data_IF_726569816557
#
_entry.id   IF_726569816557
#
_cell.length_a   1.000
_cell.length_b   1.000
_cell.length_c   1.000
_cell.angle_alpha   90.00
_cell.angle_beta   90.00
_cell.angle_gamma   90.00
#
_symmetry.space_group_name_H-M   'P 1'
#
loop_
_entity.id
_entity.type
_entity.pdbx_description
1 polymer ?
#
# COMPACT_ATOMS: atom_id res chain seq x y z
N UNK A 1 7.41 -28.79 -12.20
CA UNK A 1 6.48 -27.57 -12.15
C UNK A 1 5.91 -27.17 -13.34
N UNK A 2 4.57 -26.79 -13.38
CA UNK A 2 4.07 -26.37 -14.26
C UNK A 2 3.47 -25.00 -14.44
N UNK A 3 4.23 -24.26 -15.33
CA UNK A 3 4.33 -23.00 -15.85
C UNK A 3 3.41 -22.86 -16.35
N UNK A 4 2.48 -23.52 -17.15
CA UNK A 4 0.92 -23.05 -17.43
C UNK A 4 0.06 -22.67 -16.06
N UNK A 5 0.07 -23.37 -14.94
CA UNK A 5 -0.41 -22.96 -14.22
C UNK A 5 0.14 -21.59 -13.19
N UNK A 6 1.50 -21.34 -13.20
CA UNK A 6 1.84 -20.18 -12.56
C UNK A 6 1.30 -19.16 -13.52
N UNK A 7 1.67 -18.91 -14.59
CA UNK A 7 0.77 -17.69 -15.75
C UNK A 7 -0.09 -17.69 -15.65
N UNK A 8 -1.26 -18.95 -15.42
CA UNK A 8 -2.89 -18.54 -14.87
C UNK A 8 -3.01 -17.08 -13.87
N UNK A 9 -2.51 -17.62 -12.83
CA UNK A 9 -2.52 -16.75 -11.66
C UNK A 9 -1.89 -15.42 -11.22
N UNK A 10 -0.65 -15.42 -12.09
CA UNK A 10 -0.08 -14.28 -12.58
C UNK A 10 -0.86 -13.66 -13.59
N UNK A 11 -1.58 -13.97 -14.36
CA UNK A 11 -2.71 -13.23 -15.31
C UNK A 11 -3.85 -12.71 -14.29
N UNK A 12 -4.42 -13.33 -13.65
CA UNK A 12 -5.30 -13.46 -12.48
C UNK A 12 -5.21 -11.73 -11.79
N UNK A 13 -3.62 -11.46 -11.49
CA UNK A 13 -3.45 -10.06 -10.87
C UNK A 13 -2.46 -9.43 -11.72
N UNK A 14 -2.37 -9.48 -12.53
CA UNK A 14 -2.55 -8.58 -14.11
C UNK A 14 -3.86 -8.07 -14.41
N UNK A 15 -4.97 -8.84 -14.63
CA UNK A 15 -5.71 -8.22 -14.43
C UNK A 15 -6.73 -7.30 -13.45
N UNK A 16 -5.90 -7.60 -12.13
CA UNK A 16 -6.77 -6.89 -10.66
C UNK A 16 -5.76 -5.80 -11.25
N UNK A 17 -4.56 -5.66 -11.49
CA UNK A 17 -3.65 -4.44 -11.53
C UNK A 17 -4.08 -3.53 -12.79
N UNK A 18 -4.51 -4.09 -13.78
CA UNK A 18 -5.57 -3.38 -15.41
C UNK A 18 -7.11 -2.76 -14.86
N UNK A 19 -7.28 -3.44 -14.30
CA UNK A 19 -8.63 -2.25 -13.24
C UNK A 19 -8.60 -1.13 -12.65
N UNK A 20 -7.04 -1.34 -11.63
CA UNK A 20 -7.31 -0.03 -11.10
C UNK A 20 -6.39 1.16 -12.04
N UNK A 21 -5.38 0.50 -13.18
CA UNK A 21 -5.36 1.42 -14.23
C UNK A 21 -6.13 1.99 -14.92
N UNK A 22 -7.43 1.08 -14.82
CA UNK A 22 -8.60 1.88 -15.69
C UNK A 22 -9.79 2.51 -15.07
N UNK A 23 -9.86 2.50 -13.49
CA UNK A 23 -10.25 3.87 -12.80
C UNK A 23 -9.49 4.81 -12.79
N UNK A 24 -8.04 4.67 -12.39
CA UNK A 24 -7.32 5.92 -13.02
C UNK A 24 -7.35 6.43 -14.19
N UNK A 25 -7.69 5.76 -15.28
CA UNK A 25 -7.92 6.85 -16.49
C UNK A 25 -9.59 6.97 -16.16
N UNK A 26 -10.61 6.56 -15.16
CA UNK A 26 -11.37 7.46 -15.51
C UNK A 26 -11.42 8.88 -14.51
N UNK A 27 -10.83 8.85 -13.66
CA UNK A 27 -10.39 9.88 -12.97
C UNK A 27 -9.73 11.16 -13.67
N UNK A 28 -8.74 10.30 -14.68
CA UNK A 28 -8.60 11.43 -15.70
C UNK A 28 -9.52 12.10 -16.60
N UNK A 29 -10.38 11.12 -17.10
CA UNK A 29 -11.07 11.51 -17.84
C UNK A 29 -12.43 12.14 -17.05
N UNK A 30 -12.32 12.13 -16.12
CA UNK A 30 -13.46 13.28 -15.09
C UNK A 30 -12.44 14.86 -14.41
N UNK A 31 -11.16 14.80 -14.93
CA UNK A 31 -10.54 15.62 -14.39
C UNK A 31 -10.79 16.74 -15.93
N UNK A 32 -11.46 15.81 -16.90
CA UNK A 32 -11.19 17.01 -17.94
C UNK A 32 -10.53 16.29 -19.49
N UNK A 33 -10.40 14.96 -19.01
CA UNK A 33 -9.12 13.98 -19.91
C UNK A 33 -7.89 14.60 -20.02
N UNK A 34 -7.07 14.92 -19.24
CA UNK A 34 -5.55 15.14 -18.93
C UNK A 34 -4.64 14.10 -19.61
N UNK A 35 -3.64 14.88 -19.56
CA UNK A 35 -2.86 14.47 -20.83
C UNK A 35 -2.38 12.43 -19.95
N UNK A 36 -2.66 12.36 -19.14
CA UNK A 36 -3.00 10.75 -18.73
C UNK A 36 -3.74 10.11 -19.18
N UNK A 37 -4.98 10.29 -19.59
CA UNK A 37 -6.18 9.37 -19.86
C UNK A 37 -5.79 8.44 -21.07
N UNK A 38 -5.11 8.95 -21.64
CA UNK A 38 -4.64 7.84 -23.09
C UNK A 38 -3.29 6.71 -22.69
N UNK A 39 -2.48 7.05 -22.46
CA UNK A 39 -1.39 6.00 -21.48
C UNK A 39 -1.92 5.42 -20.53
N UNK A 40 -2.94 5.55 -19.64
CA UNK A 40 -3.71 5.12 -18.40
C UNK A 40 -4.37 4.01 -19.28
N UNK A 41 -5.59 4.11 -20.14
CA UNK A 41 -5.99 3.18 -21.09
C UNK A 41 -5.42 2.66 -21.43
N UNK A 42 -4.39 2.79 -22.55
CA UNK A 42 -3.72 1.45 -23.65
C UNK A 42 -2.64 1.11 -22.39
N UNK A 43 -2.49 1.23 -21.68
CA UNK A 43 -1.73 0.34 -20.03
C UNK A 43 -2.32 -0.20 -19.49
N UNK A 44 -3.93 -0.03 -19.59
CA UNK A 44 -4.88 -1.07 -18.93
C UNK A 44 -5.49 -1.74 -19.89
N UNK A 45 -5.72 -1.86 -21.14
CA UNK A 45 -5.65 -2.32 -22.33
C UNK A 45 -4.74 -3.39 -22.18
N UNK A 46 -3.38 -2.93 -22.56
CA UNK A 46 -2.28 -3.73 -22.72
C UNK A 46 -2.34 -4.91 -21.91
N UNK A 47 -2.63 -4.68 -20.52
CA UNK A 47 -1.99 -5.34 -19.22
C UNK A 47 -3.24 -6.41 -19.28
N UNK A 48 -4.63 -5.99 -19.77
CA UNK A 48 -5.78 -7.02 -19.14
C UNK A 48 -5.84 -8.11 -20.83
N UNK A 49 -5.08 -7.71 -21.86
CA UNK A 49 -4.59 -9.02 -22.57
C UNK A 49 -3.96 -9.58 -22.39
N UNK A 50 -2.81 -9.13 -21.67
CA UNK A 50 -1.51 -9.76 -21.45
C UNK A 50 -1.83 -11.20 -20.06
N UNK A 51 -2.92 -10.49 -19.57
CA UNK A 51 -3.12 -11.16 -17.90
C UNK A 51 -4.33 -11.95 -18.63
N UNK A 52 -5.69 -11.89 -19.71
CA UNK A 52 -6.77 -12.51 -20.32
C UNK A 52 -5.97 -13.66 -20.82
N UNK A 53 -4.42 -13.75 -21.29
CA UNK A 53 -4.45 -14.50 -22.19
C UNK A 53 -4.01 -16.03 -21.81
N UNK A 54 -3.61 -16.30 -20.83
CA UNK A 54 -3.15 -17.55 -19.39
C UNK A 54 -4.40 -18.10 -19.26
N UNK A 55 -5.84 -16.92 -18.90
CA UNK A 55 -6.75 -17.58 -18.42
C UNK A 55 -7.64 -18.21 -19.46
N UNK A 56 -7.44 -17.85 -20.48
CA UNK A 56 -8.14 -18.50 -21.84
C UNK A 56 -7.88 -19.56 -22.45
N UNK A 57 -6.35 -20.21 -22.52
CA UNK A 57 -5.47 -20.87 -22.67
C UNK A 57 -4.90 -21.93 -20.92
N UNK A 58 -5.22 -21.73 -20.58
CA UNK A 58 -5.28 -22.87 -19.50
C UNK A 58 -6.16 -23.07 -18.35
N UNK A 59 -6.38 -24.36 -18.11
CA UNK A 59 -8.00 -24.68 -17.53
C UNK A 59 -7.55 -24.60 -16.03
N UNK A 60 -8.37 -24.42 -14.90
CA UNK A 60 -8.70 -24.37 -13.67
C UNK A 60 -7.82 -25.70 -13.13
N UNK A 61 -6.83 -25.41 -12.22
CA UNK A 61 -6.34 -26.69 -11.47
C UNK A 61 -6.64 -26.96 -9.72
N UNK A 62 -6.98 -27.86 -9.62
CA UNK A 62 -7.39 -27.72 -7.73
C UNK A 62 -6.24 -27.78 -7.14
N UNK A 63 -5.32 -27.66 -7.06
CA UNK A 63 -3.98 -28.18 -6.51
C UNK A 63 -2.99 -27.46 -6.83
N UNK A 64 -2.23 -26.58 -5.88
CA UNK A 64 -0.74 -25.94 -6.40
C UNK A 64 0.05 -26.24 -5.48
N UNK A 65 0.48 -27.01 -6.02
CA UNK A 65 2.42 -27.40 -4.91
C UNK A 65 3.20 -26.46 -4.51
N UNK A 66 3.69 -26.49 -3.60
CA UNK A 66 4.84 -25.35 -2.75
C UNK A 66 5.50 -24.47 -3.41
N UNK A 67 6.46 -25.37 -4.57
CA UNK A 67 7.69 -24.65 -5.89
C UNK A 67 6.40 -24.61 -6.57
N UNK A 68 5.23 -23.92 -6.85
CA UNK A 68 4.72 -23.29 -7.99
C UNK A 68 4.21 -21.94 -6.89
N UNK A 69 3.39 -22.45 -5.77
CA UNK A 69 3.39 -20.99 -5.41
C UNK A 69 4.05 -20.13 -4.74
N UNK A 70 5.47 -20.66 -4.52
CA UNK A 70 6.50 -19.84 -4.64
C UNK A 70 6.88 -18.78 -5.96
N UNK A 71 6.85 -19.53 -6.76
CA UNK A 71 7.01 -19.25 -7.94
C UNK A 71 5.69 -17.94 -8.56
N UNK A 72 4.25 -18.15 -8.17
CA UNK A 72 3.18 -17.25 -8.30
C UNK A 72 3.79 -16.21 -7.72
N UNK A 73 3.98 -16.01 -6.10
CA UNK A 73 4.24 -15.24 -5.68
C UNK A 73 5.29 -14.00 -6.08
N UNK A 74 6.66 -14.71 -6.45
CA UNK A 74 7.24 -13.89 -6.55
C UNK A 74 7.28 -13.67 -8.43
N UNK A 75 7.09 -14.60 -9.16
CA UNK A 75 6.31 -14.48 -10.55
C UNK A 75 5.59 -13.02 -10.71
N UNK A 76 4.29 -13.10 -9.99
CA UNK A 76 3.71 -12.15 -10.23
C UNK A 76 4.10 -11.04 -9.23
N UNK A 77 4.96 -10.54 -8.64
CA UNK A 77 5.20 -9.50 -7.90
C UNK A 77 6.49 -8.36 -9.26
N UNK A 78 7.05 -9.33 -9.66
CA UNK A 78 8.21 -9.15 -10.55
C UNK A 78 7.49 -8.32 -12.09
N UNK A 79 6.25 -9.39 -12.62
CA UNK A 79 5.05 -9.23 -13.66
C UNK A 79 4.45 -7.43 -13.04
N UNK A 80 4.29 -7.69 -12.15
CA UNK A 80 3.66 -6.25 -11.54
C UNK A 80 4.15 -5.58 -11.47
N UNK A 81 5.57 -5.19 -11.31
CA UNK A 81 6.66 -3.63 -11.07
C UNK A 81 6.55 -3.72 -12.59
N UNK A 82 6.98 -4.85 -13.75
CA UNK A 82 7.05 -4.37 -15.06
C UNK A 82 5.23 -4.04 -15.37
N UNK A 83 4.30 -4.61 -15.57
CA UNK A 83 2.93 -3.61 -16.03
C UNK A 83 2.64 -2.55 -15.29
N UNK A 84 2.68 -2.15 -14.06
CA UNK A 84 2.78 -0.98 -13.51
C UNK A 84 3.62 0.12 -13.85
N UNK A 85 4.71 -0.20 -14.57
CA UNK A 85 5.51 1.38 -15.13
C UNK A 85 4.87 1.79 -16.36
N UNK A 86 3.86 0.73 -17.12
CA UNK A 86 3.63 1.11 -18.13
C UNK A 86 3.02 2.35 -18.51
N UNK A 87 1.91 2.73 -17.22
CA UNK A 87 1.49 4.28 -17.74
C UNK A 87 2.46 5.65 -17.77
N UNK A 88 3.70 5.19 -16.81
CA UNK A 88 4.71 5.98 -16.99
C UNK A 88 5.37 6.46 -17.95
N UNK A 89 6.04 5.20 -18.67
CA UNK A 89 6.72 4.97 -20.04
C UNK A 89 6.34 5.75 -21.21
N UNK A 90 4.56 4.93 -21.27
CA UNK A 90 3.36 5.98 -22.03
C UNK A 90 3.36 7.35 -21.96
N UNK A 91 3.29 7.77 -20.90
CA UNK A 91 3.23 9.17 -20.76
C UNK A 91 4.66 9.62 -20.91
N UNK A 92 5.55 9.48 -20.66
CA UNK A 92 6.66 10.17 -21.07
C UNK A 92 7.47 10.92 -19.95
N UNK A 93 7.78 12.10 -20.23
CA UNK A 93 8.29 13.69 -19.45
C UNK A 93 9.64 12.96 -18.74
N UNK A 94 9.81 13.11 -17.01
CA UNK A 94 10.74 12.62 -16.70
C UNK A 94 10.88 11.16 -16.61
N UNK A 95 9.99 10.21 -16.99
CA UNK A 95 9.95 9.13 -16.86
C UNK A 95 10.96 8.45 -18.24
N UNK A 96 12.12 7.98 -17.78
CA UNK A 96 13.03 7.37 -18.54
C UNK A 96 12.50 5.90 -18.26
N UNK A 97 13.32 5.13 -19.00
CA UNK A 97 12.77 3.40 -18.27
C UNK A 97 12.81 2.96 -17.10
N UNK A 98 14.32 3.99 -16.67
CA UNK A 98 14.99 3.49 -15.12
C UNK A 98 14.04 3.88 -13.73
N UNK A 99 13.44 5.48 -14.57
CA UNK A 99 12.42 6.32 -13.50
C UNK A 99 11.47 5.47 -14.04
N UNK A 100 10.91 5.17 -14.59
CA UNK A 100 9.10 4.36 -14.75
C UNK A 100 9.22 2.85 -13.91
N UNK A 101 10.39 2.37 -13.80
CA UNK A 101 10.95 1.28 -13.30
C UNK A 101 10.83 1.52 -12.06
N UNK A 102 11.92 2.60 -11.54
CA UNK A 102 12.55 2.57 -9.78
C UNK A 102 10.72 3.32 -9.21
N UNK A 103 9.85 3.96 -9.91
CA UNK A 103 8.57 4.60 -9.56
C UNK A 103 7.46 3.34 -9.60
N UNK A 104 7.33 2.52 -10.37
CA UNK A 104 6.49 0.91 -9.88
C UNK A 104 6.99 0.53 -8.85
N UNK A 105 7.57 0.22 -8.83
CA UNK A 105 8.56 -0.64 -7.20
C UNK A 105 8.38 0.06 -6.34
N UNK A 106 8.64 1.07 -6.82
CA UNK A 106 8.58 2.13 -5.04
C UNK A 106 6.98 2.36 -4.78
N UNK A 107 6.57 2.30 -5.54
CA UNK A 107 4.70 2.17 -5.76
C UNK A 107 4.49 0.88 -4.99
N UNK A 108 4.74 -0.44 -5.62
CA UNK A 108 4.23 -1.33 -5.19
C UNK A 108 4.54 -2.04 -4.03
N UNK A 109 6.28 -1.46 -3.41
CA UNK A 109 6.81 -2.22 -2.14
C UNK A 109 6.29 -1.35 -1.55
N UNK A 110 5.56 -0.34 -1.40
CA UNK A 110 5.18 0.81 -0.33
C UNK A 110 6.60 1.55 0.17
N UNK A 111 7.08 1.79 -0.29
CA UNK A 111 8.59 2.90 -0.34
C UNK A 111 8.07 4.06 -0.07
N UNK A 112 7.31 4.59 -1.39
CA UNK A 112 7.04 5.95 -1.07
C UNK A 112 8.16 7.00 -1.36
N UNK A 113 8.89 6.68 -2.12
CA UNK A 113 10.77 7.39 -2.72
C UNK A 113 10.29 7.65 -4.07
N UNK A 114 10.34 8.64 -4.43
CA UNK A 114 9.71 9.38 -5.68
C UNK A 114 10.99 10.07 -6.66
N UNK A 115 11.06 9.75 -8.19
CA UNK A 115 12.21 10.32 -8.46
C UNK A 115 11.69 11.72 -9.02
N UNK A 116 10.37 12.57 -8.88
CA UNK A 116 10.09 13.41 -9.61
C UNK A 116 10.07 14.48 -8.65
N UNK A 117 10.92 15.74 -9.30
CA UNK A 117 10.63 17.25 -8.38
C UNK A 117 9.92 17.66 -8.06
N UNK A 118 8.72 17.52 -8.87
CA UNK A 118 7.74 18.16 -8.81
C UNK A 118 6.64 17.31 -8.80
N UNK A 119 5.72 16.60 -8.05
CA UNK A 119 4.50 15.52 -7.94
C UNK A 119 3.50 16.23 -8.25
N UNK A 120 3.39 17.93 -8.17
CA UNK A 120 2.01 18.22 -8.60
C UNK A 120 1.57 18.85 -9.92
N UNK A 121 3.36 18.80 -11.00
CA UNK A 121 2.60 18.85 -12.12
C UNK A 121 2.21 17.64 -12.92
N UNK A 122 2.28 16.29 -12.21
CA UNK A 122 1.31 14.87 -12.99
C UNK A 122 0.03 15.43 -12.60
N UNK A 123 -0.69 15.37 -13.89
CA UNK A 123 -1.98 14.90 -14.09
C UNK A 123 -2.62 13.70 -12.95
N UNK A 124 -3.65 14.17 -13.11
CA UNK A 124 -4.40 13.56 -11.73
C UNK A 124 -4.66 12.17 -12.13
N UNK A 125 -4.81 11.76 -13.21
CA UNK A 125 -5.10 10.65 -13.50
C UNK A 125 -3.74 9.83 -13.17
N UNK A 126 -2.36 9.77 -13.21
CA UNK A 126 -0.99 9.67 -13.07
C UNK A 126 -1.14 9.78 -11.51
N UNK A 127 -1.55 10.88 -11.02
CA UNK A 127 -0.60 10.93 -9.02
C UNK A 127 -1.60 9.57 -8.95
N UNK A 128 -3.16 9.59 -8.89
CA UNK A 128 -4.25 8.66 -8.26
C UNK A 128 -3.73 6.90 -8.83
N UNK A 129 -2.64 7.24 -10.01
CA UNK A 129 -2.22 5.04 -10.30
C UNK A 129 -0.58 5.56 -9.15
N UNK A 130 -0.62 6.53 -9.05
CA UNK A 130 0.67 6.11 -7.68
C UNK A 130 0.02 5.94 -6.37
N UNK A 131 -1.01 6.51 -5.97
CA UNK A 131 -1.62 5.98 -4.73
C UNK A 131 -2.13 4.64 -4.85
N UNK A 132 -3.11 4.16 -6.35
CA UNK A 132 -3.51 2.86 -6.26
C UNK A 132 -2.17 2.01 -6.30
N UNK A 133 -0.90 2.16 -6.89
CA UNK A 133 -0.20 1.40 -6.99
C UNK A 133 0.67 0.75 -5.69
N UNK A 134 0.41 1.85 -4.78
CA UNK A 134 0.70 2.11 -3.44
C UNK A 134 -0.35 1.39 -2.66
N UNK A 135 -1.51 1.23 -2.78
CA UNK A 135 -2.49 0.53 -1.91
C UNK A 135 -2.83 -0.87 -2.65
N UNK A 136 -2.38 -1.24 -3.30
CA UNK A 136 -2.20 -2.88 -4.26
C UNK A 136 -1.27 -3.26 -3.52
N UNK A 137 0.10 -2.48 -3.46
CA UNK A 137 0.92 -2.89 -3.06
C UNK A 137 1.26 -3.38 -1.37
N UNK A 138 0.50 -2.43 -0.81
CA UNK A 138 0.33 -2.95 0.74
C UNK A 138 -1.08 -3.71 0.88
N UNK A 139 -2.28 -4.19 0.27
CA UNK A 139 -2.39 -5.27 0.70
C UNK A 139 -2.15 -6.31 -0.21
N UNK A 140 -1.74 -6.69 -1.42
CA UNK A 140 -0.58 -7.50 -1.92
C UNK A 140 0.06 -8.62 -1.13
N UNK A 141 0.82 -8.40 -1.07
CA UNK A 141 1.80 -9.20 0.40
C UNK A 141 1.00 -10.33 0.91
N UNK A 142 -0.55 -9.71 1.46
CA UNK A 142 -1.36 -10.16 2.70
C UNK A 142 -2.35 -11.03 1.48
N UNK A 143 -2.39 -10.61 0.75
CA UNK A 143 -3.33 -11.49 -0.45
C UNK A 143 -2.69 -12.17 -1.38
N UNK A 144 -1.59 -12.04 -1.44
CA UNK A 144 -0.70 -13.25 -1.99
C UNK A 144 -0.27 -14.25 -1.49
N UNK A 145 -0.29 -14.38 -0.59
CA UNK A 145 0.44 -15.40 1.05
C UNK A 145 -1.16 -15.83 1.12
N UNK A 146 -2.20 -15.38 1.55
CA UNK A 146 -3.61 -15.97 1.65
C UNK A 146 -3.97 -17.07 0.89
N UNK A 147 -3.88 -16.19 -0.70
CA UNK A 147 -4.52 -16.60 -1.56
C UNK A 147 -3.38 -18.10 -2.05
N UNK A 148 -2.41 -18.24 -1.90
CA UNK A 148 -1.46 -19.31 -2.33
C UNK A 148 -1.31 -20.23 -1.24
N UNK A 149 -1.35 -20.00 0.11
CA UNK A 149 -1.24 -20.98 1.44
C UNK A 149 -2.21 -21.62 1.30
N UNK A 150 -3.29 -21.64 0.94
CA UNK A 150 -4.16 -22.51 1.23
C UNK A 150 -4.21 -24.18 0.33
N UNK A 151 -4.07 -23.60 -0.74
CA UNK A 151 -3.55 -24.51 -1.97
C UNK A 151 -2.21 -26.00 -1.55
N UNK A 152 -1.22 -24.92 -0.58
CA UNK A 152 -0.41 -26.15 0.12
C UNK A 152 -0.59 -27.20 1.47
N UNK A 153 -1.57 -27.92 1.63
CA UNK A 153 -1.74 -28.91 2.03
C UNK A 153 -1.53 -28.80 3.75
N UNK A 154 -2.25 -29.49 4.38
CA UNK A 154 -1.84 -29.48 6.32
C UNK A 154 -0.42 -29.15 6.51
N UNK A 155 0.81 -29.49 5.91
CA UNK A 155 1.93 -29.60 6.25
C UNK A 155 2.03 -27.95 6.05
N UNK A 156 1.47 -26.88 6.27
CA UNK A 156 1.62 -25.76 5.12
C UNK A 156 0.99 -24.78 6.12
N UNK A 157 0.36 -25.58 7.04
CA UNK A 157 -0.62 -24.54 8.21
C UNK A 157 0.67 -23.99 9.19
N UNK A 158 1.66 -24.87 9.09
CA UNK A 158 2.80 -24.31 10.00
C UNK A 158 3.41 -23.04 9.59
N UNK A 159 3.54 -22.64 8.40
CA UNK A 159 4.32 -21.26 7.88
C UNK A 159 3.22 -20.01 7.99
N UNK A 160 2.10 -20.35 7.86
CA UNK A 160 0.80 -19.47 7.92
C UNK A 160 0.54 -19.13 9.65
N UNK A 161 0.73 -20.16 10.66
CA UNK A 161 0.93 -20.17 11.94
C UNK A 161 2.16 -19.33 12.56
N UNK A 162 3.15 -19.55 11.59
CA UNK A 162 4.65 -18.44 11.98
C UNK A 162 4.13 -17.06 12.11
N UNK A 163 4.16 -16.66 10.98
CA UNK A 163 3.10 -15.10 10.60
C UNK A 163 2.00 -14.42 11.42
N UNK A 164 0.87 -15.71 11.56
CA UNK A 164 -0.08 -15.60 12.77
C UNK A 164 0.51 -16.02 13.72
N UNK A 165 1.22 -14.84 14.46
CA UNK A 165 1.34 -14.91 15.64
C UNK A 165 1.46 -16.06 16.87
N UNK A 166 1.78 -16.23 17.89
CA UNK A 166 1.41 -17.86 18.54
C UNK A 166 0.02 -17.49 19.45
N UNK A 167 0.07 -16.29 19.71
CA UNK A 167 -1.57 -15.84 20.20
C UNK A 167 -2.62 -15.86 19.21
N UNK A 168 -2.83 -16.26 17.63
CA UNK A 168 -4.24 -16.68 16.82
C UNK A 168 -4.14 -17.86 16.79
N UNK A 169 -3.66 -18.66 17.94
CA UNK A 169 -3.75 -20.47 17.94
C UNK A 169 -4.58 -21.29 18.30
N UNK A 170 -5.49 -20.25 19.53
CA UNK A 170 -6.18 -20.96 19.77
C UNK A 170 -8.18 -20.44 19.88
N UNK A 171 -8.41 -19.59 18.57
CA UNK A 171 -9.21 -19.47 18.28
C UNK A 171 -10.01 -19.21 16.83
N UNK A 172 -8.51 -19.19 15.61
CA UNK A 172 -9.16 -18.79 14.68
C UNK A 172 -8.61 -20.47 13.53
N UNK A 173 -9.69 -21.08 13.70
CA UNK A 173 -9.79 -22.41 12.52
C UNK A 173 -10.95 -21.38 11.64
N UNK A 174 -10.05 -20.40 10.80
CA UNK A 174 -11.02 -19.80 9.43
C UNK A 174 -10.35 -20.61 8.69
N UNK A 175 -11.74 -21.09 7.90
CA UNK A 175 -10.55 -21.48 6.39
C UNK A 175 -9.60 -20.17 5.34
N UNK A 176 -8.92 -20.59 5.24
CA UNK A 176 -8.01 -19.02 4.19
C UNK A 176 -8.94 -17.89 3.71
N UNK A 177 -10.20 -18.52 3.46
CA UNK A 177 -10.77 -17.20 2.53
C UNK A 177 -11.28 -16.64 3.28
N UNK A 178 -11.65 -16.77 3.92
CA UNK A 178 -12.25 -15.84 5.22
C UNK A 178 -11.14 -15.29 6.32
N UNK A 179 -10.00 -15.31 6.43
CA UNK A 179 -8.88 -14.49 6.53
C UNK A 179 -8.79 -13.69 5.51
N UNK A 180 -8.67 -13.79 4.48
CA UNK A 180 -8.70 -12.82 3.24
C UNK A 180 -9.67 -11.48 2.82
N UNK A 181 -11.04 -12.42 3.33
CA UNK A 181 -12.36 -11.42 3.41
C UNK A 181 -12.02 -10.64 4.87
N UNK A 182 -11.62 -11.09 5.66
CA UNK A 182 -11.09 -10.17 7.16
C UNK A 182 -10.26 -9.07 6.54
N UNK A 183 -9.25 -9.37 6.56
CA UNK A 183 -7.92 -8.46 5.71
C UNK A 183 -8.29 -7.43 5.32
N UNK A 184 -9.32 -7.82 3.69
CA UNK A 184 -9.85 -6.85 2.72
C UNK A 184 -10.62 -5.74 3.16
N UNK A 185 -11.99 -6.25 4.23
CA UNK A 185 -12.89 -5.73 4.82
C UNK A 185 -12.44 -4.49 5.88
N UNK A 186 -10.87 -4.71 6.72
CA UNK A 186 -10.35 -4.35 7.32
C UNK A 186 -9.47 -3.16 6.76
N UNK A 187 -8.78 -3.58 5.53
CA UNK A 187 -7.98 -2.73 5.23
C UNK A 187 -8.73 -1.46 4.38
N UNK A 188 -10.31 -2.26 3.49
CA UNK A 188 -10.59 -1.32 2.77
C UNK A 188 -11.83 -0.17 3.91
N UNK A 189 -11.98 -0.67 4.72
CA UNK A 189 -12.50 0.01 5.87
C UNK A 189 -12.10 1.28 6.60
N UNK A 190 -10.32 0.60 7.17
CA UNK A 190 -9.71 1.97 7.50
C UNK A 190 -9.14 2.83 6.36
N UNK A 191 -9.27 2.40 4.95
CA UNK A 191 -9.09 3.28 3.94
C UNK A 191 -9.82 4.48 3.69
N UNK A 192 -11.55 4.17 4.12
CA UNK A 192 -12.55 4.69 3.75
C UNK A 192 -12.83 5.73 5.02
N UNK A 193 -12.47 4.69 6.22
CA UNK A 193 -12.51 5.75 7.42
C UNK A 193 -11.74 7.01 7.75
N UNK A 194 -10.23 6.84 6.95
CA UNK A 194 -9.30 7.41 7.57
C UNK A 194 -9.30 8.96 5.79
N UNK A 195 -10.45 8.48 4.91
CA UNK A 195 -10.75 8.96 3.87
C UNK A 195 -12.05 10.15 4.37
N UNK A 196 -12.51 9.69 4.97
CA UNK A 196 -13.93 10.29 5.54
C UNK A 196 -13.41 11.58 6.60
N UNK A 197 -12.29 11.20 7.39
CA UNK A 197 -11.74 11.73 8.42
C UNK A 197 -11.32 13.11 8.27
N UNK A 198 -10.25 12.65 7.22
CA UNK A 198 -9.41 13.56 6.17
C UNK A 198 -9.83 14.92 5.61
N UNK A 199 -11.42 14.57 4.76
CA UNK A 199 -12.05 15.28 4.30
C UNK A 199 -12.93 15.90 5.48
N UNK A 200 -12.92 15.79 6.64
CA UNK A 200 -13.91 16.38 7.90
C UNK A 200 -12.56 17.43 8.00
N UNK A 201 -11.60 16.95 7.99
CA UNK A 201 -10.56 18.13 8.69
C UNK A 201 -10.33 18.92 7.39
N UNK A 202 -10.83 19.12 6.12
CA UNK A 202 -10.53 20.26 5.53
C UNK A 202 -10.27 19.57 4.41
N UNK A 203 -9.66 18.49 4.04
CA UNK A 203 -8.57 18.06 2.63
C UNK A 203 -10.02 18.22 1.69
N UNK A 204 -9.65 18.37 0.30
CA UNK A 204 -10.50 17.89 -0.58
C UNK A 204 -10.73 16.46 -0.94
N UNK A 205 -11.72 15.14 -1.87
CA UNK A 205 -12.26 14.40 -1.60
C UNK A 205 -10.79 13.40 -2.74
N UNK A 206 -10.33 14.33 -3.33
CA UNK A 206 -8.83 13.58 -4.32
C UNK A 206 -7.71 13.21 -3.46
N UNK A 207 -7.37 14.63 -2.52
CA UNK A 207 -6.06 14.46 -1.70
C UNK A 207 -6.87 13.73 -0.42
N UNK A 208 -7.76 13.49 0.15
CA UNK A 208 -8.42 12.74 1.24
C UNK A 208 -7.88 11.17 0.95
N UNK A 209 -8.44 10.91 -0.19
CA UNK A 209 -8.78 9.47 -0.92
C UNK A 209 -7.23 9.02 -1.17
N UNK A 210 -6.31 9.96 -1.72
CA UNK A 210 -4.92 9.08 -1.86
C UNK A 210 -4.06 9.33 -0.61
N UNK A 211 -4.07 10.13 0.39
CA UNK A 211 -3.58 10.20 1.60
C UNK A 211 -3.96 9.12 2.12
N UNK A 212 -5.42 8.63 2.37
CA UNK A 212 -5.64 7.68 2.90
C UNK A 212 -4.97 6.67 2.51
N UNK A 213 -5.03 6.23 1.11
CA UNK A 213 -4.78 5.06 0.69
C UNK A 213 -3.20 4.90 0.93
N UNK A 214 -2.32 5.93 0.69
CA UNK A 214 -0.66 6.13 1.08
C UNK A 214 -1.06 5.54 2.70
N UNK A 215 -1.66 5.93 3.34
CA UNK A 215 -1.48 5.68 5.35
C UNK A 215 -1.64 4.91 5.48
N UNK A 216 -3.05 4.15 4.84
CA UNK A 216 -3.36 2.79 5.15
C UNK A 216 -2.19 1.84 4.67
N UNK A 217 -1.81 1.69 3.32
CA UNK A 217 -0.55 1.03 2.71
C UNK A 217 0.68 1.25 3.37
N UNK A 218 0.98 2.31 4.36
CA UNK A 218 2.12 2.57 5.09
C UNK A 218 3.15 3.02 4.38
N UNK A 219 3.20 3.62 3.04
CA UNK A 219 3.77 4.47 2.09
C UNK A 219 4.36 5.96 2.63
N UNK A 220 4.77 6.36 1.98
CA UNK A 220 5.46 7.82 1.35
C UNK A 220 4.56 9.02 0.89
N UNK A 221 4.14 7.94 -0.32
CA UNK A 221 3.74 8.81 -1.45
C UNK A 221 2.64 10.28 -1.12
N UNK A 222 2.88 11.12 -1.70
CA UNK A 222 2.38 12.34 -1.34
C UNK A 222 1.66 13.18 -2.62
N UNK A 223 0.65 13.74 -3.08
CA UNK A 223 -0.01 14.43 -4.07
C UNK A 223 0.30 15.88 -4.25
N UNK A 224 1.32 16.19 -2.94
CA UNK A 224 1.81 17.18 -2.60
C UNK A 224 3.25 17.28 -2.83
N UNK A 225 4.23 18.43 -3.14
CA UNK A 225 5.49 18.39 -3.01
C UNK A 225 6.17 18.66 -1.75
N UNK A 226 5.37 19.54 -0.80
CA UNK A 226 5.13 19.64 1.00
C UNK A 226 5.22 18.16 1.53
N UNK A 227 4.49 17.27 0.70
CA UNK A 227 3.57 16.19 1.39
C UNK A 227 2.84 16.67 2.95
N UNK A 228 2.64 16.53 3.98
CA UNK A 228 1.61 16.61 4.87
C UNK A 228 1.61 18.15 4.84
N UNK A 229 2.69 18.64 5.29
CA UNK A 229 3.40 19.89 6.03
C UNK A 229 2.38 21.05 4.61
N UNK A 230 2.16 20.70 3.39
CA UNK A 230 1.65 21.55 2.88
C UNK A 230 -0.07 21.69 3.41
N UNK A 231 -0.89 21.10 4.31
CA UNK A 231 -1.69 20.86 4.64
C UNK A 231 -2.07 22.35 6.00
N UNK A 232 -0.66 22.28 6.42
CA UNK A 232 -0.85 22.81 7.51
C UNK A 232 -1.84 22.78 8.34
N UNK A 233 -2.38 21.30 9.09
CA UNK A 233 -3.36 21.61 9.87
C UNK A 233 -2.77 20.07 11.09
N UNK A 234 -3.18 20.82 12.13
CA UNK A 234 -2.43 19.59 13.21
C UNK A 234 -3.75 18.07 13.22
N UNK A 235 -5.32 18.54 12.62
CA UNK A 235 -5.94 17.91 12.85
C UNK A 235 -6.00 16.83 11.86
N UNK A 236 -5.03 17.04 10.15
CA UNK A 236 -4.53 15.98 9.28
C UNK A 236 -3.88 15.28 9.78
N UNK A 237 -2.47 15.95 10.90
CA UNK A 237 -1.63 15.11 11.16
C UNK A 237 -1.81 14.44 12.10
N UNK A 238 -2.67 14.36 13.08
CA UNK A 238 -3.30 13.71 13.77
C UNK A 238 -4.04 12.41 13.19
N UNK A 239 -4.93 12.61 12.57
CA UNK A 239 -5.69 11.52 11.62
C UNK A 239 -5.01 10.82 10.89
N UNK A 240 -3.89 11.37 10.54
CA UNK A 240 -2.81 10.26 9.65
C UNK A 240 -1.73 9.54 10.28
N UNK A 241 -1.16 10.33 11.56
CA UNK A 241 -0.08 9.36 12.53
C UNK A 241 -1.34 7.83 13.11
N UNK A 242 -2.78 8.55 13.86
CA UNK A 242 -3.40 7.38 13.95
C UNK A 242 -4.18 5.82 12.81
N UNK A 243 -4.20 6.98 11.77
CA UNK A 243 -4.51 6.45 10.50
C UNK A 243 -2.96 5.19 10.44
N UNK A 244 -1.84 5.41 10.19
CA UNK A 244 -0.19 4.86 9.87
C UNK A 244 -0.40 3.96 10.95
N UNK A 245 -0.24 4.05 12.44
CA UNK A 245 -0.33 3.63 13.73
C UNK A 245 -1.45 2.44 13.58
N UNK A 246 -2.67 2.61 13.26
CA UNK A 246 -3.38 1.38 13.01
C UNK A 246 -3.13 0.26 11.98
N UNK A 247 -2.84 1.01 10.65
CA UNK A 247 -2.43 0.19 9.32
C UNK A 247 -1.15 -0.77 10.25
N UNK A 248 -0.42 0.03 11.16
CA UNK A 248 0.91 -0.89 11.35
C UNK A 248 0.64 -1.91 12.42
N UNK A 249 -1.06 -2.05 13.34
CA UNK A 249 -1.10 -3.19 13.80
C UNK A 249 -1.96 -4.61 12.60
N UNK A 250 -2.11 -5.63 13.11
CA UNK A 250 -2.50 -6.72 12.78
C UNK A 250 -3.65 -7.15 12.33
N UNK A 251 -4.40 -6.62 11.48
CA UNK A 251 -5.45 -6.44 10.75
C UNK A 251 -6.43 -7.28 11.40
N UNK A 252 -6.11 -8.83 11.78
CA UNK A 252 -6.84 -9.62 12.45
C UNK A 252 -7.64 -9.28 14.29
N UNK A 253 -6.54 -8.69 14.42
CA UNK A 253 -6.30 -8.04 15.75
C UNK A 253 -7.88 -6.67 15.92
N UNK A 254 -7.66 -6.15 14.58
CA UNK A 254 -7.91 -4.86 14.88
C UNK A 254 -9.55 -5.24 14.78
N UNK A 255 -10.23 -6.77 13.39
CA UNK A 255 -11.18 -7.15 13.64
C UNK A 255 -11.71 -7.60 14.71
N UNK A 256 -10.98 -8.60 15.32
CA UNK A 256 -11.20 -8.59 16.72
C UNK A 256 -11.69 -8.37 17.52
N UNK A 257 -10.80 -7.16 18.05
CA UNK A 257 -11.84 -5.78 18.50
C UNK A 257 -12.85 -5.01 18.29
N UNK A 258 -13.39 -5.02 17.03
CA UNK A 258 -14.44 -4.57 16.12
C UNK A 258 -15.71 -5.60 16.52
N UNK A 259 -15.43 -6.93 16.66
CA UNK A 259 -16.17 -7.67 16.67
C UNK A 259 -16.44 -8.11 18.19
N UNK A 260 -15.52 -7.61 19.03
CA UNK A 260 -15.49 -8.08 20.18
C UNK A 260 -15.22 -9.03 21.46
N UNK A 261 -14.46 -9.50 20.32
CA UNK A 261 -13.39 -10.92 20.94
C UNK A 261 -13.09 -10.58 22.11
N UNK A 262 -11.80 -11.57 22.57
CA UNK A 262 -11.46 -11.95 23.78
C UNK A 262 -10.05 -11.75 23.14
N UNK A 263 -9.67 -12.08 22.41
CA UNK A 263 -8.26 -11.65 21.60
C UNK A 263 -8.63 -10.20 20.53
N UNK A 264 -7.58 -9.09 21.34
CA UNK A 264 -7.89 -7.59 21.11
C UNK A 264 -6.81 -6.84 20.97
N UNK A 265 -6.49 -5.68 20.24
CA UNK A 265 -5.26 -4.96 20.37
C UNK A 265 -4.78 -4.20 21.62
N UNK A 266 -5.88 -4.31 23.10
CA UNK A 266 -5.09 -3.61 23.87
C UNK A 266 -4.33 -5.24 24.97
N UNK A 267 -4.72 -6.11 24.37
CA UNK A 267 -4.68 -7.76 25.25
C UNK A 267 -3.15 -8.33 24.42
N UNK A 268 -2.78 -8.08 23.47
CA UNK A 268 -1.64 -8.46 22.77
C UNK A 268 -0.29 -7.86 22.88
N UNK A 269 0.36 -8.64 23.56
CA UNK A 269 1.99 -8.08 23.82
C UNK A 269 2.63 -7.50 22.87
N UNK A 270 2.41 -8.06 21.51
CA UNK A 270 3.04 -7.48 20.13
C UNK A 270 2.44 -6.45 19.59
N UNK A 271 1.05 -5.74 19.98
CA UNK A 271 0.82 -4.77 20.24
C UNK A 271 0.93 -3.79 21.11
N UNK A 272 1.55 -4.06 22.42
CA UNK A 272 1.52 -2.76 23.34
C UNK A 272 3.48 -2.88 23.45
N UNK A 273 4.00 -3.64 22.87
CA UNK A 273 5.65 -3.12 22.33
C UNK A 273 6.02 -2.51 21.27
N UNK A 274 4.73 -2.57 20.01
CA UNK A 274 4.43 -1.71 19.20
C UNK A 274 4.42 -0.25 19.10
N UNK A 275 3.55 -0.51 20.07
CA UNK A 275 2.77 1.02 20.47
C UNK A 275 4.03 1.63 21.30
N UNK A 276 4.88 0.97 22.28
CA UNK A 276 5.77 1.13 23.48
C UNK A 276 6.80 1.71 22.24
N UNK A 277 7.40 1.25 21.38
CA UNK A 277 8.40 1.70 21.08
C UNK A 277 8.16 2.63 19.91
N UNK A 278 6.71 3.29 19.37
CA UNK A 278 6.38 3.83 18.60
C UNK A 278 6.56 5.27 19.46
N UNK A 279 5.93 5.20 20.59
CA UNK A 279 5.94 6.08 21.85
C UNK A 279 7.29 6.76 21.97
N UNK A 280 8.66 5.83 22.25
CA UNK A 280 9.88 6.26 22.55
C UNK A 280 10.38 6.47 21.14
N UNK A 281 10.40 5.85 20.22
CA UNK A 281 11.15 6.80 18.84
C UNK A 281 10.46 7.91 18.84
N UNK A 282 8.88 8.91 19.28
CA UNK A 282 8.59 9.78 19.17
C UNK A 282 9.12 10.89 19.80
N UNK A 283 9.42 10.60 21.61
CA UNK A 283 9.60 11.30 22.34
C UNK A 283 11.13 11.17 21.55
N UNK A 284 12.03 10.21 21.41
CA UNK A 284 13.56 10.35 21.03
C UNK A 284 13.59 11.85 20.12
N UNK A 285 12.98 11.51 19.17
CA UNK A 285 12.85 12.60 17.84
C UNK A 285 13.03 13.97 18.61
N UNK A 286 11.70 13.67 19.35
CA UNK A 286 11.10 15.32 19.87
C UNK A 286 12.06 16.19 20.78
N UNK A 287 12.71 15.24 21.75
CA UNK A 287 13.93 15.38 22.44
C UNK A 287 15.07 16.10 21.70
N UNK A 288 15.58 15.22 20.22
CA UNK A 288 16.39 15.78 19.44
C UNK A 288 16.13 17.05 19.24
N UNK A 289 15.20 17.06 18.42
CA UNK A 289 14.50 18.38 17.74
C UNK A 289 14.62 19.93 18.70
N UNK A 290 14.31 19.52 19.73
CA UNK A 290 14.49 20.38 20.96
C UNK A 290 15.81 20.82 21.17
N UNK A 291 16.89 19.85 21.37
CA UNK A 291 17.75 20.00 21.75
C UNK A 291 18.50 20.65 20.62
N UNK A 292 18.34 20.61 19.59
CA UNK A 292 18.97 21.05 18.13
C UNK A 292 18.41 22.53 18.05
N UNK A 293 17.28 23.28 17.90
CA UNK A 293 16.53 24.43 18.15
C UNK A 293 17.30 24.96 19.27
N UNK A 294 17.56 24.27 20.49
CA UNK A 294 18.19 25.09 22.06
C UNK A 294 19.51 25.47 21.33
N UNK A 295 20.39 24.65 20.64
CA UNK A 295 21.38 25.08 20.33
C UNK A 295 21.54 26.11 18.97
N UNK A 296 20.83 25.99 18.10
CA UNK A 296 20.77 26.84 17.25
C UNK A 296 20.46 28.70 17.55
N UNK A 297 19.88 28.58 18.91
CA UNK A 297 19.44 29.75 19.44
C UNK A 297 20.50 30.54 20.37
N UNK A 298 21.04 29.42 20.94
CA UNK A 298 22.49 29.61 21.82
C UNK A 298 23.46 30.39 20.89
N UNK A 299 23.71 29.47 19.63
CA UNK A 299 24.82 30.33 18.74
C UNK A 299 24.43 31.50 18.11
N UNK A 300 23.08 31.76 17.82
CA UNK A 300 22.22 33.04 17.26
C UNK A 300 22.58 34.57 18.31
N UNK A 301 23.06 34.07 19.77
CA UNK A 301 22.44 34.95 20.71
C UNK A 301 24.12 35.15 20.89
N UNK A 302 24.98 34.21 20.70
CA UNK A 302 26.55 34.45 20.61
C UNK A 302 26.99 35.38 19.94
N UNK A 303 26.69 34.87 18.58
CA UNK A 303 26.44 36.25 17.58
C UNK A 303 26.16 37.60 17.35
N UNK A 304 24.96 37.47 18.26
CA UNK A 304 24.92 39.10 18.02
C UNK A 304 25.17 39.88 19.17
N UNK A 305 25.90 39.13 20.66
CA UNK A 305 26.70 39.74 21.71
C UNK A 305 28.40 39.86 20.96
N UNK A 306 28.80 39.22 19.63
CA UNK A 306 30.15 39.99 18.85
C UNK A 306 30.00 40.91 17.89
N UNK A 307 28.91 41.15 17.84
CA UNK A 307 28.89 42.83 16.90
C UNK A 307 28.79 43.66 18.24
#
# INVERSE_FOLDING_TARGET
MRVDVVLRYIGVVMLFIAMFMLLSAGISYLSGMDSAFYPLLLSSLLTALLGAFPLIFVGKREQITNKEGFCIVVGAWLVACVVSMFPYLIWGGEFSLVNAWFESVSGLTTTGSTILNDVEALPRGLQFWRMSSTWIGGMGVVMFALVVLPSMGRSKMMLSNVELSTMAKDNYRYRSQIIVQILLVVYVGLTVLSTVLLKMAGMNWFDALCHAMSACATSGFSTKNASIAYFNSPAIDTILIFAMATAGVHFGLIYATVTGKRSNIFRSEVTRWYFGMLLAGGVLIAVSLFAADTILRMEALKRCEQK
#
